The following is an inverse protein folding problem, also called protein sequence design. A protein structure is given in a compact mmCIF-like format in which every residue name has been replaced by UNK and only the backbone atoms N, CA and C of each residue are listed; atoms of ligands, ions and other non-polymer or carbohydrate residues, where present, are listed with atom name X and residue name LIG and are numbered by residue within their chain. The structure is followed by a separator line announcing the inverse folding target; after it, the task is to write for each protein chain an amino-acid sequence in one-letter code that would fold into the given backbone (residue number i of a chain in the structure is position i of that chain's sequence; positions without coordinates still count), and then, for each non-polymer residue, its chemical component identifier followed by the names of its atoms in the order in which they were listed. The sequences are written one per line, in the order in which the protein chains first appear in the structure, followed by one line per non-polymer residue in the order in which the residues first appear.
data_IF_280025746747
#
_entry.id   IF_280025746747
#
_cell.length_a   1.000
_cell.length_b   1.000
_cell.length_c   1.000
_cell.angle_alpha   90.00
_cell.angle_beta   90.00
_cell.angle_gamma   90.00
#
_symmetry.space_group_name_H-M   'P 1'
#
loop_
_entity.id
_entity.type
_entity.pdbx_description
1 polymer ?
#
# COMPACT_ATOMS: atom_id res chain seq x y z
N UNK A 1 15.20 -5.81 31.47
CA UNK A 1 14.43 -6.24 30.29
C UNK A 1 14.91 -7.24 29.79
N UNK A 2 14.54 -8.28 28.72
CA UNK A 2 14.96 -8.90 28.40
C UNK A 2 15.39 -8.32 27.00
N UNK A 3 16.81 -7.90 26.42
CA UNK A 3 17.28 -7.59 25.59
C UNK A 3 16.81 -8.09 24.32
N UNK A 4 15.78 -7.83 23.42
CA UNK A 4 15.39 -8.94 22.29
C UNK A 4 14.16 -9.91 22.58
N UNK A 5 13.00 -9.52 21.90
CA UNK A 5 11.91 -10.42 21.90
C UNK A 5 10.92 -9.45 21.50
N UNK A 6 9.74 -10.45 20.39
CA UNK A 6 8.86 -9.98 19.79
C UNK A 6 7.83 -8.88 20.87
N UNK A 7 7.16 -8.09 20.15
CA UNK A 7 5.90 -7.39 20.85
C UNK A 7 4.90 -8.35 21.32
N UNK A 8 4.60 -8.28 22.06
CA UNK A 8 3.08 -8.96 22.70
C UNK A 8 1.92 -8.36 21.93
N UNK A 9 1.69 -6.88 21.66
CA UNK A 9 0.54 -5.97 21.31
C UNK A 9 1.80 -5.10 20.01
N UNK A 10 0.94 -4.78 18.82
CA UNK A 10 1.24 -3.91 17.96
C UNK A 10 0.46 -2.39 18.69
N UNK A 11 -0.45 -2.37 19.53
CA UNK A 11 -0.55 -0.78 19.58
C UNK A 11 0.65 -0.48 20.41
N UNK A 12 0.79 1.11 20.72
CA UNK A 12 1.59 1.82 21.71
C UNK A 12 1.20 1.53 22.90
N UNK A 13 2.27 2.08 23.84
CA UNK A 13 1.92 1.61 25.35
C UNK A 13 1.19 2.92 25.74
N UNK A 14 0.09 2.04 27.04
CA UNK A 14 -0.77 2.52 27.66
C UNK A 14 -1.10 4.59 27.54
N UNK A 15 0.41 4.42 28.28
CA UNK A 15 0.56 5.51 28.59
C UNK A 15 0.95 6.77 27.32
N UNK A 16 1.15 5.97 26.15
CA UNK A 16 1.51 7.03 24.97
C UNK A 16 0.33 7.10 24.54
N UNK A 17 -0.81 5.97 24.31
CA UNK A 17 -2.04 6.06 24.18
C UNK A 17 -3.04 7.47 24.43
N UNK A 18 -2.94 7.13 25.89
CA UNK A 18 -3.38 7.96 27.19
C UNK A 18 -3.30 9.48 26.58
N UNK A 19 -1.36 9.87 26.18
CA UNK A 19 -1.26 11.15 26.14
C UNK A 19 -1.69 11.47 24.65
N UNK A 20 -1.57 10.81 23.62
CA UNK A 20 -2.18 11.24 22.59
C UNK A 20 -4.12 11.63 22.97
N UNK A 21 -4.60 10.62 23.30
CA UNK A 21 -5.81 11.24 24.04
C UNK A 21 -6.26 12.55 24.54
N UNK A 22 -5.10 12.58 25.37
CA UNK A 22 -5.27 13.70 26.45
C UNK A 22 -5.32 15.17 25.16
N UNK A 23 -3.98 14.79 24.87
CA UNK A 23 -3.34 16.19 23.88
C UNK A 23 -4.63 16.46 22.50
N UNK A 24 -4.90 15.43 22.09
CA UNK A 24 -5.86 15.83 21.00
C UNK A 24 -7.34 16.53 21.46
N UNK A 25 -7.93 16.10 22.59
CA UNK A 25 -8.49 16.15 23.88
C UNK A 25 -8.68 17.96 23.69
N UNK A 26 -7.43 17.96 24.01
CA UNK A 26 -7.28 19.58 24.69
C UNK A 26 -7.00 20.52 23.24
N UNK A 27 -6.47 19.95 22.40
CA UNK A 27 -6.14 20.60 21.34
C UNK A 27 -6.78 20.04 19.54
N UNK A 28 -7.60 20.02 19.14
CA UNK A 28 -8.30 19.69 18.01
C UNK A 28 -7.41 19.48 16.90
N UNK A 29 -6.03 20.09 16.81
CA UNK A 29 -5.44 20.85 15.90
C UNK A 29 -4.11 20.04 16.08
N UNK A 30 -4.30 19.17 16.57
CA UNK A 30 -2.74 18.13 17.15
C UNK A 30 -2.32 17.06 15.62
N UNK A 31 -1.20 17.14 15.79
CA UNK A 31 -0.60 16.12 14.51
C UNK A 31 0.21 15.44 15.54
N UNK A 32 -0.04 13.61 15.21
CA UNK A 32 1.12 12.70 15.91
C UNK A 32 2.14 12.09 14.81
N UNK A 33 2.96 12.23 15.58
CA UNK A 33 4.57 11.87 14.73
C UNK A 33 4.94 10.36 15.45
N UNK A 34 5.02 9.31 14.50
CA UNK A 34 4.78 8.07 15.01
C UNK A 34 6.30 7.31 14.32
N UNK A 35 7.27 7.16 15.61
CA UNK A 35 8.73 6.40 15.34
C UNK A 35 8.49 5.11 15.13
N UNK A 36 8.47 4.17 14.29
CA UNK A 36 8.02 3.32 14.70
C UNK A 36 8.77 2.13 13.60
N UNK A 37 9.14 1.09 13.63
CA UNK A 37 9.82 0.12 12.43
C UNK A 37 8.56 -0.89 11.82
N UNK A 38 8.02 -0.54 11.92
CA UNK A 38 6.41 -1.71 12.08
C UNK A 38 5.61 -1.05 12.00
N UNK A 39 4.08 -1.78 11.39
CA UNK A 39 2.52 -1.32 11.53
C UNK A 39 2.39 -1.00 13.42
N UNK A 40 1.57 -0.06 13.27
CA UNK A 40 0.92 -0.07 14.68
C UNK A 40 -0.46 0.43 15.03
N UNK A 41 -0.89 -0.34 16.04
CA UNK A 41 -2.48 -0.84 15.90
C UNK A 41 -2.62 0.63 16.49
N UNK A 42 -3.84 1.72 15.91
CA UNK A 42 -4.45 3.21 16.32
C UNK A 42 -5.46 3.36 16.26
N UNK A 43 -6.20 2.33 16.29
CA UNK A 43 -7.59 2.41 16.39
C UNK A 43 -8.41 3.07 17.59
N UNK A 44 -7.56 3.09 18.94
CA UNK A 44 -7.85 4.03 20.19
C UNK A 44 -7.85 5.25 20.57
N UNK A 45 -7.13 5.64 19.06
CA UNK A 45 -6.60 7.22 19.02
C UNK A 45 -6.58 7.64 17.86
N UNK A 46 -6.46 6.87 16.21
CA UNK A 46 -6.20 7.37 15.16
C UNK A 46 -7.33 8.94 14.60
N UNK A 47 -8.92 8.31 15.16
CA UNK A 47 -9.40 9.30 14.73
C UNK A 47 -9.92 10.40 15.35
N UNK A 48 -8.92 11.04 16.34
CA UNK A 48 -8.71 12.31 17.17
C UNK A 48 -7.37 12.98 16.80
N UNK A 49 -6.61 12.66 15.91
CA UNK A 49 -5.72 13.33 15.39
C UNK A 49 -5.69 13.82 14.30
N UNK A 50 -5.89 15.00 14.30
CA UNK A 50 -5.72 16.20 12.78
C UNK A 50 -5.05 15.49 11.68
N UNK A 51 -3.74 15.14 12.30
CA UNK A 51 -3.03 13.92 10.38
C UNK A 51 -2.10 13.34 11.32
N UNK A 52 -1.31 12.77 11.03
CA UNK A 52 -0.58 11.17 11.36
C UNK A 52 0.76 11.04 10.27
N UNK A 53 1.62 11.15 10.99
CA UNK A 53 2.74 11.06 10.56
C UNK A 53 3.43 10.13 10.81
N UNK A 54 3.71 8.86 9.73
CA UNK A 54 4.57 7.62 9.98
C UNK A 54 6.26 7.62 9.59
N UNK A 55 6.93 8.40 10.81
CA UNK A 55 7.97 8.51 10.10
C UNK A 55 9.40 7.56 10.34
N UNK A 56 9.04 6.17 10.46
CA UNK A 56 9.92 5.08 10.36
C UNK A 56 11.38 5.48 11.54
N UNK A 57 12.30 5.00 10.73
CA UNK A 57 13.77 5.51 11.15
C UNK A 57 14.04 6.29 10.32
N UNK A 58 14.18 7.55 10.46
CA UNK A 58 13.92 8.54 9.99
C UNK A 58 15.93 8.90 9.68
N UNK A 59 16.89 8.37 10.05
CA UNK A 59 18.17 8.77 10.13
C UNK A 59 18.55 10.07 10.78
N UNK A 60 19.94 10.69 10.72
CA UNK A 60 20.39 11.59 11.43
C UNK A 60 19.34 12.93 10.97
N UNK A 61 18.96 13.29 9.74
CA UNK A 61 18.22 14.07 9.27
C UNK A 61 16.22 14.82 9.71
N UNK A 62 16.10 13.61 10.32
CA UNK A 62 14.61 13.07 9.97
C UNK A 62 13.92 14.20 10.68
N UNK A 63 14.75 15.11 11.61
CA UNK A 63 13.97 16.35 12.47
C UNK A 63 13.65 17.52 11.29
N UNK A 64 14.96 17.60 10.51
CA UNK A 64 14.74 18.61 8.95
C UNK A 64 13.69 18.05 8.19
N UNK A 65 13.83 16.59 7.87
CA UNK A 65 12.88 16.17 7.14
C UNK A 65 11.05 16.54 7.75
N UNK A 66 11.35 16.07 8.62
CA UNK A 66 9.78 16.14 9.62
C UNK A 66 9.26 17.67 9.99
N UNK A 67 10.37 18.54 10.06
CA UNK A 67 9.77 19.83 10.04
C UNK A 67 9.85 20.26 8.39
N UNK A 68 10.34 19.82 7.78
CA UNK A 68 9.83 20.67 6.00
C UNK A 68 8.51 20.03 5.77
N UNK A 69 7.94 19.04 5.95
CA UNK A 69 7.01 18.64 5.77
C UNK A 69 5.63 19.20 6.92
N UNK A 70 6.11 19.45 8.04
CA UNK A 70 4.72 20.09 8.64
C UNK A 70 4.74 21.93 8.29
N UNK A 71 5.62 21.99 8.24
CA UNK A 71 5.35 23.66 7.79
C UNK A 71 5.21 23.62 6.11
N UNK A 72 5.27 22.75 5.25
CA UNK A 72 4.21 22.70 3.74
C UNK A 72 5.91 22.85 3.11
N UNK A 73 6.73 22.91 3.75
CA UNK A 73 8.55 23.65 2.38
C UNK A 73 8.41 22.25 1.92
N UNK A 74 7.92 20.91 2.39
CA UNK A 74 7.94 19.85 1.42
C UNK A 74 6.54 19.22 1.85
N UNK A 75 5.89 18.81 -0.08
CA UNK A 75 4.64 18.38 -0.35
C UNK A 75 5.19 16.64 -0.22
N UNK A 76 4.56 15.78 1.45
CA UNK A 76 4.66 14.29 1.08
C UNK A 76 4.06 13.72 0.03
N UNK A 77 5.00 12.78 -0.33
CA UNK A 77 4.68 12.01 -1.52
C UNK A 77 5.08 10.28 -1.24
N UNK A 78 4.89 10.09 0.22
CA UNK A 78 5.80 8.74 1.08
C UNK A 78 4.35 8.25 0.67
N UNK A 79 4.56 6.32 0.23
CA UNK A 79 3.52 5.71 0.33
C UNK A 79 3.91 4.58 1.77
N UNK A 80 2.48 3.74 1.94
CA UNK A 80 3.03 3.00 2.99
C UNK A 80 3.42 1.59 2.57
N UNK A 81 4.60 1.04 2.89
CA UNK A 81 4.85 0.14 2.52
C UNK A 81 4.77 -1.42 3.16
N UNK A 82 3.36 -1.08 3.91
CA UNK A 82 2.73 -2.11 4.69
C UNK A 82 1.61 -1.37 4.85
N UNK A 83 0.76 -2.66 5.11
CA UNK A 83 -0.47 -2.48 5.45
C UNK A 83 -0.56 -2.26 6.77
N UNK A 84 -1.36 -1.16 7.38
CA UNK A 84 -1.85 -0.92 8.59
C UNK A 84 -3.05 -2.18 8.90
N UNK A 85 -2.80 -3.06 9.76
CA UNK A 85 -4.54 -3.64 10.14
C UNK A 85 -5.18 -2.28 11.35
N UNK A 86 -6.16 -2.59 11.31
CA UNK A 86 -7.35 -2.19 12.10
C UNK A 86 -7.31 -2.56 13.22
N UNK A 87 -7.12 -3.87 13.40
CA UNK A 87 -7.12 -4.54 14.25
C UNK A 87 -6.15 -5.91 14.23
N UNK A 88 -5.50 -6.28 15.70
CA UNK A 88 -4.19 -7.31 15.57
C UNK A 88 -4.98 -8.67 15.48
N UNK A 89 -6.00 -9.14 15.66
CA UNK A 89 -6.72 -10.42 15.13
C UNK A 89 -7.08 -10.14 13.27
N UNK A 90 -6.73 -9.46 12.77
CA UNK A 90 -7.07 -8.89 11.47
C UNK A 90 -5.72 -9.48 10.82
N UNK A 91 -4.57 -10.16 11.58
CA UNK A 91 -3.24 -10.73 11.15
C UNK A 91 -2.86 -11.92 11.03
N UNK A 92 -2.17 -12.55 10.70
CA UNK A 92 -1.53 -14.14 10.66
C UNK A 92 -1.47 -14.44 12.40
N UNK A 93 -1.91 -15.44 12.88
CA UNK A 93 -1.48 -15.96 13.67
C UNK A 93 0.06 -15.63 13.97
N UNK A 94 0.81 -15.06 14.95
CA UNK A 94 1.78 -14.68 15.56
C UNK A 94 2.13 -15.78 17.13
N UNK A 95 2.98 -16.63 16.84
CA UNK A 95 3.45 -17.51 18.46
C UNK A 95 4.89 -16.81 18.80
N UNK A 96 4.90 -16.10 19.51
CA UNK A 96 6.19 -15.39 19.60
C UNK A 96 7.20 -16.61 20.47
N UNK A 97 6.82 -17.45 21.04
CA UNK A 97 7.38 -18.38 21.63
C UNK A 97 7.85 -19.61 20.67
N UNK A 98 7.68 -19.75 19.37
CA UNK A 98 7.54 -20.91 18.83
C UNK A 98 8.94 -20.57 18.32
N UNK A 99 9.30 -22.10 18.25
CA UNK A 99 10.75 -22.07 17.43
C UNK A 99 10.85 -22.77 16.03
N UNK A 100 9.63 -22.71 15.36
CA UNK A 100 9.31 -22.60 14.12
C UNK A 100 8.00 -21.89 13.91
N UNK A 101 8.04 -20.67 12.86
CA UNK A 101 6.33 -20.65 11.86
C UNK A 101 6.45 -20.68 10.70
N UNK A 102 5.78 -20.91 10.29
CA UNK A 102 5.35 -21.37 9.03
C UNK A 102 4.34 -19.84 8.65
N UNK A 103 4.81 -19.43 7.61
CA UNK A 103 3.81 -17.88 6.94
C UNK A 103 3.51 -18.67 5.52
N UNK A 104 2.21 -18.33 5.06
CA UNK A 104 1.91 -18.67 3.75
C UNK A 104 1.72 -17.44 3.04
N UNK A 105 0.72 -17.71 1.64
CA UNK A 105 0.61 -16.16 1.17
C UNK A 105 -0.32 -15.24 1.70
N UNK A 106 -1.23 -15.80 2.96
CA UNK A 106 -2.22 -14.73 3.44
C UNK A 106 -1.42 -13.96 4.17
N UNK A 107 -0.88 -12.94 3.90
CA UNK A 107 -0.74 -11.65 5.12
C UNK A 107 -1.01 -10.28 4.26
N UNK A 108 -0.40 -9.36 5.07
CA UNK A 108 -0.68 -7.79 4.61
C UNK A 108 -2.22 -7.72 3.59
N UNK A 109 -1.83 -6.88 3.12
CA UNK A 109 -3.21 -6.70 1.87
C UNK A 109 -4.19 -7.81 1.34
N UNK A 110 -3.17 -8.77 0.84
CA UNK A 110 -3.52 -9.93 0.60
C UNK A 110 -4.75 -10.80 1.52
N UNK A 111 -3.95 -10.92 2.83
CA UNK A 111 -4.75 -11.01 3.72
C UNK A 111 -6.21 -10.57 4.50
N UNK A 112 -5.97 -9.44 4.26
CA UNK A 112 -7.58 -8.51 4.42
C UNK A 112 -8.76 -8.68 3.56
N UNK A 113 -7.74 -8.34 2.40
CA UNK A 113 -8.82 -8.08 0.97
C UNK A 113 -9.25 -9.64 1.04
N UNK A 114 -8.99 -10.85 1.29
CA UNK A 114 -9.23 -12.08 0.94
C UNK A 114 -10.59 -12.29 2.01
N UNK A 115 -10.49 -12.00 3.14
CA UNK A 115 -10.84 -11.76 4.37
C UNK A 115 -12.17 -10.72 4.19
N UNK A 116 -12.03 -10.11 3.65
CA UNK A 116 -13.00 -8.59 3.74
C UNK A 116 -13.09 -7.75 4.65
N UNK A 117 -11.95 -7.62 5.29
CA UNK A 117 -11.35 -6.74 6.66
C UNK A 117 -11.03 -5.89 6.08
N UNK A 118 -11.75 -4.53 6.35
CA UNK A 118 -11.20 -3.05 6.05
C UNK A 118 -9.73 -2.99 6.48
N UNK A 119 -8.34 -2.39 6.53
CA UNK A 119 -7.25 -1.94 6.75
C UNK A 119 -7.73 -1.01 7.55
N UNK A 120 -6.86 -0.42 8.52
CA UNK A 120 -6.85 1.42 9.37
C UNK A 120 -5.94 2.02 8.18
N UNK A 121 -4.97 1.66 7.35
CA UNK A 121 -4.34 2.01 6.38
C UNK A 121 -3.61 1.33 5.57
N UNK A 122 -4.10 1.06 4.31
CA UNK A 122 -4.18 -0.04 3.18
C UNK A 122 -2.37 0.29 2.83
N UNK A 123 -1.92 -0.93 1.99
CA UNK A 123 -0.69 -0.87 1.89
C UNK A 123 -1.03 -0.09 0.51
N UNK A 124 0.56 0.45 0.46
CA UNK A 124 0.69 1.99 -0.62
C UNK A 124 -0.10 2.71 -0.33
N UNK A 125 -0.99 3.23 0.78
CA UNK A 125 -1.63 4.66 0.98
C UNK A 125 -0.71 5.53 1.37
N UNK A 126 -1.31 6.68 1.36
CA UNK A 126 -0.37 8.25 1.67
C UNK A 126 -1.01 9.27 0.97
N UNK A 127 -0.78 10.50 2.01
CA UNK A 127 -1.43 11.59 1.66
C UNK A 127 -0.63 12.69 0.92
N UNK A 128 -1.55 13.57 0.00
CA UNK A 128 -0.21 14.81 0.12
C UNK A 128 -1.33 15.90 0.31
N UNK A 129 -0.21 17.14 0.06
CA UNK A 129 -1.19 18.20 0.69
C UNK A 129 -2.02 18.94 -1.21
N UNK A 130 -1.63 18.30 -1.98
CA UNK A 130 -2.50 18.40 -3.31
C UNK A 130 -3.83 17.30 -3.55
N UNK A 131 -3.94 16.99 -4.99
CA UNK A 131 -5.12 15.85 -5.02
C UNK A 131 -4.96 15.46 -6.53
N UNK A 132 -5.09 14.31 -6.82
CA UNK A 132 -4.97 13.75 -8.16
C UNK A 132 -5.69 12.61 -8.31
N UNK A 133 -5.74 13.35 -9.48
CA UNK A 133 -7.05 11.96 -10.81
C UNK A 133 -6.61 11.16 -11.00
N UNK A 134 -7.15 10.07 -11.83
CA UNK A 134 -6.74 8.80 -12.67
C UNK A 134 -7.65 8.86 -13.96
N UNK A 135 -7.48 8.78 -15.18
CA UNK A 135 -8.63 8.64 -16.24
C UNK A 135 -7.61 8.02 -17.20
N UNK A 136 -8.36 7.53 -18.29
CA UNK A 136 -7.66 6.98 -19.40
C UNK A 136 -6.88 6.01 -19.05
N UNK A 137 -7.43 4.70 -18.10
CA UNK A 137 -6.90 3.52 -18.31
C UNK A 137 -6.73 2.70 -19.48
N UNK A 138 -5.56 2.71 -20.45
CA UNK A 138 -5.30 1.69 -21.40
C UNK A 138 -4.70 0.63 -21.49
N UNK A 139 -4.79 -0.65 -22.21
CA UNK A 139 -3.93 -1.41 -22.28
C UNK A 139 -3.32 -1.19 -23.68
N UNK A 140 -1.77 -1.68 -24.14
CA UNK A 140 -1.52 -1.98 -25.68
C UNK A 140 -2.03 -3.07 -26.62
N UNK A 141 -2.19 -3.73 -25.67
CA UNK A 141 -2.89 -5.29 -26.33
C UNK A 141 -4.13 -5.60 -25.00
N UNK A 142 -5.14 -6.42 -25.74
CA UNK A 142 -5.73 -7.33 -24.36
C UNK A 142 -5.13 -8.28 -24.87
N UNK A 143 -5.06 -9.04 -25.37
CA UNK A 143 -4.00 -10.74 -25.29
C UNK A 143 -2.69 -10.52 -25.01
N UNK A 144 -2.13 -11.45 -24.35
CA UNK A 144 -0.72 -11.74 -24.24
C UNK A 144 -0.39 -12.78 -23.92
N UNK A 145 1.15 -13.62 -24.53
CA UNK A 145 1.65 -14.42 -24.45
C UNK A 145 2.24 -14.71 -23.42
N UNK A 146 2.64 -15.45 -22.80
CA UNK A 146 3.95 -15.88 -21.65
C UNK A 146 5.30 -15.25 -21.98
N UNK A 147 5.52 -14.74 -23.29
CA UNK A 147 6.71 -14.11 -23.39
C UNK A 147 6.30 -12.80 -23.76
N UNK A 148 5.32 -11.54 -23.51
CA UNK A 148 5.05 -10.70 -23.76
C UNK A 148 5.02 -9.54 -22.20
N UNK A 149 4.67 -8.56 -22.38
CA UNK A 149 4.62 -7.82 -21.29
C UNK A 149 3.13 -6.89 -21.36
N UNK A 150 2.71 -6.86 -19.87
CA UNK A 150 1.45 -5.68 -19.92
C UNK A 150 2.41 -4.38 -19.99
N UNK A 151 1.52 -3.82 -21.44
CA UNK A 151 1.93 -2.25 -21.28
C UNK A 151 0.56 -1.74 -21.04
N UNK A 152 0.47 -0.79 -19.63
CA UNK A 152 -0.96 -0.24 -19.14
C UNK A 152 -0.10 1.02 -19.48
N UNK A 153 -1.23 2.38 -19.88
CA UNK A 153 -1.19 3.79 -19.74
C UNK A 153 -1.95 4.16 -18.99
N UNK A 154 -1.94 5.03 -18.20
CA UNK A 154 -3.07 6.28 -17.64
C UNK A 154 -2.69 7.40 -17.31
N UNK A 155 -3.52 8.21 -17.37
CA UNK A 155 -3.78 9.86 -17.37
C UNK A 155 -3.87 9.96 -15.61
N UNK A 156 -2.65 11.05 -15.03
CA UNK A 156 -2.55 11.41 -13.80
C UNK A 156 -2.82 12.42 -14.58
N UNK A 157 -3.73 13.87 -13.18
CA UNK A 157 -3.40 14.71 -13.21
C UNK A 157 -3.30 15.46 -11.71
N UNK A 158 -2.66 16.41 -11.55
CA UNK A 158 -2.68 17.24 -10.28
C UNK A 158 -4.02 17.76 -10.13
N UNK A 159 -4.70 17.74 -9.10
CA UNK A 159 -6.74 18.38 -9.80
C UNK A 159 -5.95 19.46 -8.62
N UNK A 160 -5.24 19.89 -7.74
CA UNK A 160 -5.09 20.58 -6.67
C UNK A 160 -4.09 21.53 -6.93
N UNK A 161 -3.77 22.70 -6.10
CA UNK A 161 -2.91 24.11 -5.98
C UNK A 161 -1.57 23.95 -6.01
N UNK A 162 -0.78 22.86 -6.02
CA UNK A 162 -0.13 22.87 -5.23
C UNK A 162 1.15 21.78 -5.97
N UNK A 163 1.96 21.87 -6.54
CA UNK A 163 3.38 20.99 -6.89
C UNK A 163 3.11 19.84 -5.55
N UNK A 164 2.77 18.70 -6.46
CA UNK A 164 2.85 17.10 -5.86
C UNK A 164 3.22 16.19 -6.93
N UNK A 165 4.15 15.04 -5.81
CA UNK A 165 4.33 13.55 -6.42
C UNK A 165 3.21 12.69 -6.07
N UNK A 166 3.07 12.05 -7.07
CA UNK A 166 1.84 11.22 -6.75
C UNK A 166 2.89 9.11 -7.26
N UNK A 167 2.49 8.12 -6.60
CA UNK A 167 2.81 7.19 -6.57
C UNK A 167 1.79 5.94 -7.53
N UNK A 168 2.05 6.44 -8.66
CA UNK A 168 0.74 4.96 -9.16
C UNK A 168 0.86 3.68 -9.86
N UNK A 169 0.37 3.10 -9.16
CA UNK A 169 0.27 1.88 -8.60
C UNK A 169 -0.55 0.92 -9.73
N UNK A 170 0.23 -0.46 -10.32
CA UNK A 170 -0.41 -1.44 -11.21
C UNK A 170 -0.79 -2.93 -9.83
N UNK A 171 -1.72 -3.12 -9.57
CA UNK A 171 -1.90 -4.88 -9.39
C UNK A 171 -2.81 -5.71 -10.89
N UNK A 172 -2.36 -6.91 -10.67
CA UNK A 172 -3.34 -7.64 -11.31
C UNK A 172 -4.01 -8.98 -10.49
N UNK A 173 -4.57 -9.29 -11.01
CA UNK A 173 -5.76 -9.68 -10.43
C UNK A 173 -5.88 -10.74 -11.37
N UNK A 174 -5.87 -12.47 -10.99
CA UNK A 174 -5.82 -13.19 -12.08
C UNK A 174 -7.48 -14.07 -11.79
N UNK A 175 -8.21 -14.01 -12.52
CA UNK A 175 -9.34 -14.41 -13.19
C UNK A 175 -10.00 -15.67 -12.95
N UNK A 176 -10.33 -16.61 -12.37
CA UNK A 176 -10.72 -18.40 -12.84
C UNK A 176 -9.06 -18.92 -12.54
N UNK A 177 -7.92 -18.42 -11.54
CA UNK A 177 -7.29 -19.35 -11.40
C UNK A 177 -7.08 -20.81 -10.88
N UNK A 178 -6.83 -22.00 -11.61
CA UNK A 178 -6.66 -23.56 -11.03
C UNK A 178 -5.73 -23.22 -9.46
N UNK A 179 -5.16 -22.63 -9.08
CA UNK A 179 -4.68 -22.45 -7.87
C UNK A 179 -4.91 -21.64 -6.76
N UNK A 180 -4.77 -21.51 -4.97
CA UNK A 180 -4.68 -20.08 -4.58
C UNK A 180 -4.17 -19.22 -4.96
N UNK A 181 -4.85 -18.04 -5.25
CA UNK A 181 -3.97 -16.61 -5.46
C UNK A 181 -3.99 -15.71 -4.89
N UNK A 182 -3.60 -14.52 -4.32
CA UNK A 182 -4.30 -13.18 -3.58
C UNK A 182 -4.86 -12.85 -4.97
N UNK A 183 -6.23 -11.95 -4.12
CA UNK A 183 -7.09 -11.49 -5.16
C UNK A 183 -6.70 -9.87 -5.87
N UNK A 184 -5.83 -9.95 -5.62
CA UNK A 184 -4.38 -9.25 -6.81
C UNK A 184 -3.33 -8.83 -5.86
N UNK A 185 -2.39 -8.81 -6.54
CA UNK A 185 -0.69 -8.29 -6.42
C UNK A 185 -0.56 -7.01 -7.02
N UNK A 186 0.48 -6.16 -6.70
CA UNK A 186 1.19 -4.93 -6.65
C UNK A 186 2.81 -6.07 -8.02
N UNK A 187 1.90 -5.45 -9.52
CA UNK A 187 3.17 -5.77 -10.22
C UNK A 187 3.90 -4.81 -10.82
N UNK A 188 3.49 -3.48 -10.35
CA UNK A 188 4.28 -2.46 -10.90
C UNK A 188 4.01 -0.92 -10.29
N UNK A 189 4.50 -0.50 -10.32
CA UNK A 189 4.73 1.22 -9.64
C UNK A 189 5.48 2.38 -10.56
N UNK A 190 4.99 3.63 -10.22
CA UNK A 190 5.56 4.60 -11.14
C UNK A 190 5.95 6.03 -10.11
N UNK A 191 6.58 6.78 -10.12
CA UNK A 191 6.27 7.85 -9.55
C UNK A 191 6.66 9.25 -10.52
N UNK A 192 5.79 10.07 -10.41
CA UNK A 192 5.41 11.13 -11.11
C UNK A 192 4.97 12.40 -10.47
N UNK A 193 6.06 13.24 -10.63
CA UNK A 193 5.69 14.46 -10.45
C UNK A 193 4.80 15.56 -11.43
N UNK A 194 4.05 16.74 -10.39
CA UNK A 194 2.98 17.22 -11.36
C UNK A 194 2.64 18.41 -11.01
N UNK A 195 2.98 19.58 -11.69
CA UNK A 195 2.61 20.83 -11.49
C UNK A 195 0.94 21.18 -11.20
N UNK A 196 0.76 22.10 -10.18
CA UNK A 196 -1.00 22.26 -10.92
C UNK A 196 -1.52 22.31 -11.81
N UNK A 197 -2.59 21.49 -12.05
CA UNK A 197 -3.73 21.71 -13.87
C UNK A 197 -2.46 20.60 -14.24
N UNK A 198 -1.21 20.17 -14.16
CA UNK A 198 -0.92 19.35 -15.22
C UNK A 198 -0.97 17.88 -15.31
N UNK A 199 -1.71 17.53 -16.21
CA UNK A 199 -1.90 15.93 -16.79
C UNK A 199 -0.58 15.35 -17.17
N UNK A 200 -0.67 14.00 -16.91
CA UNK A 200 1.09 13.34 -18.06
C UNK A 200 0.64 11.87 -17.65
N UNK A 201 0.85 11.50 -19.21
CA UNK A 201 0.48 9.78 -18.96
C UNK A 201 1.96 8.83 -18.57
N UNK A 202 1.09 8.22 -17.81
CA UNK A 202 1.91 7.40 -16.88
C UNK A 202 2.05 5.90 -17.46
N UNK A 203 3.30 5.50 -17.99
CA UNK A 203 3.64 4.37 -18.90
C UNK A 203 3.86 3.10 -17.31
N UNK A 204 3.42 2.04 -17.39
CA UNK A 204 3.78 0.76 -16.12
C UNK A 204 3.29 -0.50 -17.71
N UNK A 205 4.66 -1.04 -16.84
CA UNK A 205 5.54 -1.98 -17.47
C UNK A 205 5.05 -3.64 -16.65
N UNK A 206 4.57 -4.50 -17.12
CA UNK A 206 4.93 -6.11 -16.54
C UNK A 206 5.32 -7.24 -16.95
N UNK A 207 6.22 -7.53 -17.36
CA UNK A 207 6.36 -8.71 -18.24
C UNK A 207 5.55 -10.20 -17.98
N UNK A 208 4.50 -10.86 -18.55
CA UNK A 208 3.64 -11.65 -18.42
C UNK A 208 4.54 -13.10 -17.46
N UNK A 209 5.50 -13.08 -17.68
CA UNK A 209 6.43 -14.25 -16.74
C UNK A 209 6.09 -13.91 -15.56
N UNK A 210 6.18 -12.29 -14.89
CA UNK A 210 5.87 -12.13 -13.12
C UNK A 210 4.26 -12.53 -12.76
N UNK A 211 3.75 -12.74 -13.57
CA UNK A 211 2.18 -13.29 -13.42
C UNK A 211 1.94 -15.12 -13.09
N UNK A 212 3.30 -15.59 -13.13
CA UNK A 212 3.59 -16.98 -12.85
C UNK A 212 3.27 -17.23 -11.55
N UNK A 213 2.55 -18.91 -11.14
CA UNK A 213 3.07 -18.82 -9.67
C UNK A 213 3.94 -20.68 -9.92
N UNK A 214 4.14 -20.84 -8.78
CA UNK A 214 5.27 -21.97 -8.50
C UNK A 214 3.99 -23.02 -8.52
N UNK A 215 4.90 -24.08 -9.67
CA UNK A 215 3.72 -25.17 -9.66
C UNK A 215 4.68 -26.70 -9.20
N UNK A 216 4.62 -26.72 -7.97
CA UNK A 216 5.31 -27.93 -7.12
C UNK A 216 4.97 -29.19 -8.08
N UNK A 217 3.98 -29.97 -8.64
CA UNK A 217 4.22 -31.12 -9.51
C UNK A 217 5.09 -31.22 -10.52
N UNK A 218 5.07 -30.20 -10.97
CA UNK A 218 6.24 -29.42 -12.58
C UNK A 218 7.36 -29.08 -12.22
N UNK A 219 7.85 -29.06 -10.93
CA UNK A 219 8.90 -28.33 -10.20
C UNK A 219 8.60 -26.81 -11.51
N UNK A 220 8.44 -25.81 -11.79
CA UNK A 220 8.20 -24.85 -12.65
C UNK A 220 7.53 -24.20 -12.17
N UNK A 221 7.89 -22.53 -13.18
CA UNK A 221 6.68 -21.38 -13.03
C UNK A 221 5.97 -21.28 -14.07
N UNK A 222 4.78 -21.25 -13.55
CA UNK A 222 3.64 -21.57 -15.13
C UNK A 222 2.79 -20.00 -14.69
N UNK A 223 2.58 -19.44 -16.43
CA UNK A 223 2.18 -18.50 -16.69
C UNK A 223 0.37 -19.28 -17.04
N UNK A 224 -0.57 -18.99 -16.24
CA UNK A 224 -1.77 -19.37 -16.62
C UNK A 224 -2.94 -18.83 -17.48
N UNK A 225 -2.98 -19.48 -19.21
CA UNK A 225 -3.62 -18.95 -20.02
C UNK A 225 -5.43 -18.61 -19.70
N UNK A 226 -5.09 -18.12 -18.48
CA UNK A 226 -6.66 -17.00 -17.83
C UNK A 226 -6.75 -15.80 -18.40
N UNK A 227 -7.91 -15.63 -18.33
CA UNK A 227 -8.38 -13.68 -17.71
C UNK A 227 -7.45 -13.14 -16.24
N UNK A 228 -7.35 -11.89 -16.49
CA UNK A 228 -6.66 -11.47 -15.71
C UNK A 228 -7.58 -9.65 -15.52
N UNK A 229 -6.98 -9.16 -14.72
CA UNK A 229 -7.51 -7.54 -14.67
C UNK A 229 -6.27 -7.12 -14.16
N UNK A 230 -5.94 -5.95 -14.64
CA UNK A 230 -5.12 -4.42 -14.45
C UNK A 230 -5.80 -3.94 -13.82
N UNK A 231 -5.31 -3.06 -12.48
CA UNK A 231 -6.33 -2.51 -11.80
C UNK A 231 -5.45 -1.70 -11.35
N UNK A 232 -5.42 -0.28 -11.73
CA UNK A 232 -4.47 1.10 -11.22
C UNK A 232 -5.04 1.78 -10.28
N UNK A 233 -4.25 1.97 -9.45
CA UNK A 233 -4.84 3.10 -7.99
C UNK A 233 -3.84 3.90 -7.27
N UNK A 234 -4.46 4.55 -6.32
CA UNK A 234 -3.61 5.11 -5.45
C UNK A 234 -2.69 3.88 -4.34
N UNK A 235 -3.71 3.16 -3.85
CA UNK A 235 -3.11 2.23 -2.57
C UNK A 235 -4.12 0.79 -3.02
N UNK A 236 -3.70 -0.23 -2.36
CA UNK A 236 -4.41 -1.76 -2.53
C UNK A 236 -5.72 -1.60 -2.53
N UNK A 237 -6.45 -0.57 -2.13
CA UNK A 237 -7.86 -0.92 -1.18
C UNK A 237 -8.40 0.73 -1.70
N UNK A 238 -7.97 1.17 -3.04
CA UNK A 238 -8.33 2.12 -4.04
C UNK A 238 -9.87 2.26 -4.16
N UNK A 239 -10.70 2.88 -3.33
CA UNK A 239 -12.11 2.55 -3.99
C UNK A 239 -12.66 2.56 -5.87
N UNK A 240 -11.68 3.93 -6.32
CA UNK A 240 -11.64 4.77 -7.35
C UNK A 240 -10.86 3.91 -8.33
N UNK A 241 -10.25 2.86 -7.88
CA UNK A 241 -8.99 2.53 -9.18
C UNK A 241 -9.58 2.18 -10.45
N UNK A 242 -9.09 2.28 -11.12
CA UNK A 242 -9.43 2.28 -12.96
C UNK A 242 -8.97 0.23 -13.26
N UNK A 243 -9.83 -0.03 -13.96
CA UNK A 243 -9.98 -1.69 -14.39
C UNK A 243 -10.05 -1.67 -15.83
N UNK A 244 -9.02 -2.50 -16.17
CA UNK A 244 -9.14 -3.09 -17.68
C UNK A 244 -8.76 -4.41 -17.46
N UNK A 245 -9.36 -5.49 -18.58
CA UNK A 245 -9.29 -7.11 -18.39
C UNK A 245 -8.61 -7.09 -19.65
N UNK A 246 -7.56 -8.75 -19.74
CA UNK A 246 -6.77 -8.64 -20.48
C UNK A 246 -6.58 -10.33 -20.29
N UNK A 247 -6.22 -10.94 -21.04
CA UNK A 247 -5.99 -12.45 -21.23
C UNK A 247 -4.89 -12.97 -21.62
N UNK A 248 -4.10 -13.95 -21.24
CA UNK A 248 -2.96 -14.91 -21.20
C UNK A 248 -3.40 -16.10 -22.27
N UNK A 249 -2.78 -16.10 -23.54
CA UNK A 249 -2.66 -17.21 -24.55
C UNK A 249 -1.30 -17.95 -24.85
#
# INVERSE_FOLDING_TARGET
MPLGGDRERLSLSPRDEALIQAVCSANPRTIVAVMAGSAVIMEAWANRAQAILMLWYPGQEGGHAFADVITGEVNPSGKLPCTFPARQEDLPFFDRSATKIVYDLWHGYRKLERDGAAPAFPFGFGLSYTTFSYAGLKLARDELRASDALEATVEVTNAGAIPGEEVVQLYVAAEGSKVKRAPKELKAFARVALSPGETRTVRLSVPAADLAYFDAATSGWVVEPINYAAIVGRHAADPDALRARFRVI
#
